data_IF_993677832449
#
_entry.id   IF_993677832449
#
_cell.length_a   1.000
_cell.length_b   1.000
_cell.length_c   1.000
_cell.angle_alpha   90.00
_cell.angle_beta   90.00
_cell.angle_gamma   90.00
#
_symmetry.space_group_name_H-M   'P 1'
#
loop_
_entity.id
_entity.type
_entity.pdbx_description
1 polymer ?
#
# COMPACT_ATOMS: atom_id res chain seq x y z
N UNK A 1 75.04 27.73 -34.95
CA UNK A 1 73.49 26.92 -34.11
C UNK A 1 74.13 25.61 -33.77
N UNK A 2 73.86 25.64 -32.48
CA UNK A 2 74.53 24.05 -31.84
C UNK A 2 73.68 23.21 -31.68
N UNK A 3 74.15 22.32 -32.07
CA UNK A 3 73.02 20.43 -32.23
C UNK A 3 72.15 20.30 -30.99
N UNK A 4 73.23 20.77 -29.98
CA UNK A 4 72.29 20.58 -28.74
C UNK A 4 71.27 21.32 -28.52
N UNK A 5 70.83 22.43 -28.93
CA UNK A 5 69.31 23.61 -28.90
C UNK A 5 68.73 22.77 -29.74
N UNK A 6 68.97 22.05 -30.93
CA UNK A 6 67.79 21.41 -31.68
C UNK A 6 67.82 20.00 -31.39
N UNK A 7 67.99 19.11 -30.15
CA UNK A 7 68.06 18.01 -29.76
C UNK A 7 67.29 18.64 -28.44
N UNK A 8 67.22 19.76 -27.69
CA UNK A 8 66.05 19.79 -26.81
C UNK A 8 65.63 20.11 -27.25
N UNK A 9 65.13 21.31 -28.44
CA UNK A 9 63.81 21.18 -28.77
C UNK A 9 62.89 20.29 -29.29
N UNK A 10 63.47 19.01 -29.88
CA UNK A 10 63.07 17.80 -30.12
C UNK A 10 62.39 17.10 -29.04
N UNK A 11 62.76 16.87 -27.67
CA UNK A 11 62.39 16.13 -26.54
C UNK A 11 61.27 17.12 -25.80
N UNK A 12 61.39 18.68 -26.34
CA UNK A 12 60.00 19.50 -25.38
C UNK A 12 59.06 18.77 -26.30
N UNK A 13 59.08 18.87 -27.55
CA UNK A 13 57.95 18.53 -28.47
C UNK A 13 57.48 17.45 -28.44
N UNK A 14 58.11 16.14 -28.08
CA UNK A 14 58.21 15.08 -27.92
C UNK A 14 57.24 15.08 -26.72
N UNK A 15 57.95 14.89 -25.84
CA UNK A 15 56.93 15.35 -24.41
C UNK A 15 55.22 15.39 -24.38
N UNK A 16 55.52 16.95 -24.75
CA UNK A 16 54.39 17.62 -25.53
C UNK A 16 52.94 17.29 -26.14
N UNK A 17 53.51 15.91 -27.00
CA UNK A 17 52.57 15.04 -27.54
C UNK A 17 51.96 14.07 -26.89
N UNK A 18 52.65 13.57 -25.84
CA UNK A 18 52.13 12.71 -24.84
C UNK A 18 50.99 13.23 -24.09
N UNK A 19 50.74 13.98 -23.99
CA UNK A 19 49.08 14.95 -22.65
C UNK A 19 48.04 14.41 -23.45
N UNK A 20 48.12 12.45 -23.42
CA UNK A 20 46.52 11.60 -23.35
C UNK A 20 45.75 12.98 -22.83
N UNK A 21 44.96 13.00 -23.47
CA UNK A 21 43.71 13.58 -22.40
C UNK A 21 42.93 11.96 -21.71
N UNK A 22 43.26 12.38 -20.37
CA UNK A 22 42.55 10.75 -19.49
C UNK A 22 41.32 11.45 -19.94
N UNK A 23 40.41 11.29 -20.58
CA UNK A 23 39.15 11.37 -20.35
C UNK A 23 38.32 10.24 -19.35
N UNK A 24 38.49 10.63 -17.98
CA UNK A 24 37.53 10.34 -16.95
C UNK A 24 36.18 9.98 -16.50
N UNK A 25 36.01 8.82 -17.50
CA UNK A 25 34.50 8.14 -17.83
C UNK A 25 34.29 8.34 -16.33
N UNK A 26 33.10 8.92 -16.32
CA UNK A 26 32.67 9.59 -14.84
C UNK A 26 31.53 7.97 -14.89
N UNK A 27 32.26 7.09 -14.32
CA UNK A 27 31.29 6.24 -13.75
C UNK A 27 30.15 6.31 -12.98
N UNK A 28 28.97 6.57 -14.29
CA UNK A 28 27.44 7.04 -13.47
C UNK A 28 26.84 5.92 -12.43
N UNK A 29 27.15 6.31 -11.01
CA UNK A 29 26.56 5.67 -10.11
C UNK A 29 25.09 5.34 -10.44
N UNK A 30 24.78 4.06 -10.70
CA UNK A 30 23.49 4.11 -10.76
C UNK A 30 22.33 3.91 -9.64
N UNK A 31 21.71 4.72 -8.62
CA UNK A 31 21.88 4.37 -7.83
C UNK A 31 19.67 3.65 -7.86
N UNK A 32 19.87 2.28 -6.90
CA UNK A 32 18.62 1.53 -7.40
C UNK A 32 17.31 2.16 -6.50
N UNK A 33 16.41 2.39 -7.22
CA UNK A 33 15.42 3.16 -6.76
C UNK A 33 14.75 2.38 -5.57
N UNK A 34 15.01 3.08 -3.71
CA UNK A 34 14.88 1.99 -2.77
C UNK A 34 13.25 1.78 -2.82
N UNK A 35 12.35 2.44 -3.79
CA UNK A 35 11.06 1.97 -3.74
C UNK A 35 10.58 1.00 -4.15
N UNK A 36 11.48 0.16 -4.86
CA UNK A 36 11.28 -1.10 -5.91
C UNK A 36 9.90 -0.22 -6.88
N UNK A 37 9.78 -1.34 -7.30
CA UNK A 37 8.73 -1.39 -8.92
C UNK A 37 7.48 -1.98 -7.86
N UNK A 38 6.14 -1.34 -7.82
CA UNK A 38 5.17 -1.70 -6.53
C UNK A 38 4.12 -2.83 -7.88
N UNK A 39 4.07 -4.15 -7.71
CA UNK A 39 3.05 -4.70 -8.29
C UNK A 39 2.06 -3.60 -9.10
N UNK A 40 1.58 -4.47 -10.23
CA UNK A 40 0.36 -3.94 -10.47
C UNK A 40 -0.69 -3.79 -9.55
N UNK A 41 -1.40 -2.78 -8.96
CA UNK A 41 -2.49 -3.59 -7.79
C UNK A 41 -3.98 -3.19 -8.71
N UNK A 42 -4.27 -4.16 -9.02
CA UNK A 42 -5.63 -4.32 -9.35
C UNK A 42 -6.73 -3.67 -9.07
N UNK A 43 -7.23 -3.00 -9.36
CA UNK A 43 -8.35 -2.18 -9.07
C UNK A 43 -9.59 -2.76 -9.25
N UNK A 44 -10.04 -3.34 -8.00
CA UNK A 44 -11.08 -3.61 -7.90
C UNK A 44 -12.76 -2.80 -7.55
N UNK A 45 -13.72 -2.33 -8.81
CA UNK A 45 -14.63 -1.54 -8.26
C UNK A 45 -15.03 -1.29 -6.95
N UNK A 46 -15.50 -0.28 -6.17
CA UNK A 46 -16.38 -0.51 -5.01
C UNK A 46 -17.83 -1.07 -5.61
N UNK A 47 -18.38 -2.05 -4.37
CA UNK A 47 -19.76 -2.26 -4.84
C UNK A 47 -20.49 -0.97 -4.56
N UNK A 48 -21.55 -1.81 -5.18
CA UNK A 48 -22.79 -0.60 -5.72
C UNK A 48 -23.01 0.05 -4.36
N UNK A 49 -23.13 1.39 -3.93
CA UNK A 49 -24.03 1.50 -2.83
C UNK A 49 -25.39 1.14 -2.88
N UNK A 50 -26.04 1.14 -1.40
CA UNK A 50 -27.41 0.90 -1.55
C UNK A 50 -27.83 2.68 -1.68
N UNK A 51 -29.05 2.55 -1.93
CA UNK A 51 -29.77 3.55 -1.96
C UNK A 51 -30.32 4.15 -0.68
N UNK A 52 -30.13 3.61 0.37
CA UNK A 52 -31.14 3.98 1.45
C UNK A 52 -31.18 2.79 2.21
N UNK A 53 -31.60 2.64 3.51
CA UNK A 53 -30.82 2.01 4.73
C UNK A 53 -32.35 1.10 5.11
N UNK A 54 -33.58 1.82 4.73
CA UNK A 54 -34.86 0.97 4.92
C UNK A 54 -35.21 -0.40 4.78
N UNK A 55 -35.89 -0.86 5.05
CA UNK A 55 -35.73 -2.50 4.98
C UNK A 55 -34.98 -3.51 4.64
N UNK A 56 -33.48 -2.62 4.78
CA UNK A 56 -32.34 -3.84 4.62
C UNK A 56 -31.80 -4.39 6.26
N UNK A 57 -30.87 -4.95 5.59
CA UNK A 57 -29.92 -6.06 7.08
C UNK A 57 -28.82 -5.44 6.69
N UNK A 58 -28.41 -4.89 7.89
CA UNK A 58 -26.88 -4.67 8.37
C UNK A 58 -26.28 -5.72 9.21
N UNK A 59 -24.84 -6.15 8.90
CA UNK A 59 -24.43 -6.70 9.78
C UNK A 59 -23.26 -5.85 10.13
N UNK A 60 -23.45 -6.07 11.68
CA UNK A 60 -22.11 -5.44 12.28
C UNK A 60 -21.27 -6.60 13.35
N UNK A 61 -19.62 -6.88 12.37
CA UNK A 61 -18.89 -7.82 12.64
C UNK A 61 -18.03 -7.18 13.57
N UNK A 62 -18.17 -7.85 15.03
CA UNK A 62 -16.91 -7.58 15.90
C UNK A 62 -15.31 -8.97 15.42
N UNK A 63 -14.37 -7.84 15.30
CA UNK A 63 -13.48 -9.27 15.08
C UNK A 63 -12.41 -9.26 16.41
N UNK A 64 -13.08 -9.47 17.33
CA UNK A 64 -12.62 -9.83 18.83
C UNK A 64 -11.56 -9.13 19.22
N UNK A 65 -11.23 -7.69 19.06
CA UNK A 65 -9.96 -7.44 19.96
C UNK A 65 -10.84 -7.10 21.66
N UNK A 66 -9.51 -7.14 22.40
CA UNK A 66 -9.62 -6.81 24.11
C UNK A 66 -11.04 -5.23 23.77
N UNK A 67 -12.11 -5.46 24.59
CA UNK A 67 -12.80 -4.37 24.91
C UNK A 67 -14.15 -3.83 24.09
N UNK A 68 -13.76 -4.71 22.96
CA UNK A 68 -14.52 -4.20 21.59
C UNK A 68 -16.21 -4.78 21.96
N UNK A 69 -16.43 -5.65 22.83
CA UNK A 69 -17.92 -5.65 22.50
C UNK A 69 -19.09 -4.81 23.17
N UNK A 70 -18.04 -4.40 24.70
CA UNK A 70 -19.53 -3.17 24.61
C UNK A 70 -19.62 -2.08 23.80
N UNK A 71 -18.37 -1.41 22.76
CA UNK A 71 -18.39 -0.43 21.81
C UNK A 71 -19.54 -1.18 20.57
N UNK A 72 -19.17 -1.86 20.22
CA UNK A 72 -20.36 -2.76 19.23
C UNK A 72 -21.77 -2.54 19.52
N UNK A 73 -21.88 -3.29 21.13
CA UNK A 73 -23.30 -3.50 21.28
C UNK A 73 -24.00 -1.85 21.13
N UNK A 74 -23.18 -0.71 21.67
CA UNK A 74 -23.26 0.68 21.82
C UNK A 74 -23.95 0.99 20.59
N UNK A 75 -23.07 1.04 19.90
CA UNK A 75 -23.39 1.15 18.33
C UNK A 75 -24.12 0.52 17.77
N UNK A 76 -24.46 -0.49 17.95
CA UNK A 76 -25.88 -1.02 17.38
C UNK A 76 -27.07 -0.71 17.85
N UNK A 77 -27.22 -0.28 19.18
CA UNK A 77 -28.17 0.22 19.65
C UNK A 77 -28.83 1.35 19.51
N UNK A 78 -27.45 2.50 19.22
CA UNK A 78 -27.81 3.62 18.93
C UNK A 78 -28.26 3.76 17.16
N UNK A 79 -27.52 2.80 16.45
CA UNK A 79 -27.76 2.61 14.89
C UNK A 79 -29.44 2.22 15.14
N UNK A 80 -29.71 1.04 15.58
CA UNK A 80 -31.08 0.92 15.53
C UNK A 80 -32.08 2.09 16.03
N UNK A 81 -31.75 3.08 16.90
CA UNK A 81 -32.83 3.88 17.26
C UNK A 81 -32.72 5.02 16.47
N UNK A 82 -31.46 5.40 15.59
CA UNK A 82 -31.46 5.93 14.74
C UNK A 82 -32.33 5.70 13.16
N UNK A 83 -32.16 4.56 12.85
CA UNK A 83 -32.19 3.50 11.55
C UNK A 83 -33.29 2.34 12.04
N UNK A 84 -34.89 3.05 12.93
CA UNK A 84 -35.27 1.88 13.54
C UNK A 84 -36.25 0.88 12.01
N UNK A 85 -36.19 1.19 10.51
CA UNK A 85 -36.60 0.65 9.85
C UNK A 85 -35.95 -0.28 9.03
N UNK A 86 -34.57 -0.27 9.44
CA UNK A 86 -33.23 -1.58 9.01
C UNK A 86 -32.72 -2.80 10.33
N UNK A 87 -32.96 -3.71 9.79
CA UNK A 87 -32.17 -4.67 10.63
C UNK A 87 -30.68 -4.90 11.05
N UNK A 88 -30.47 -4.53 12.28
CA UNK A 88 -29.23 -4.41 12.54
C UNK A 88 -28.77 -6.19 13.04
N UNK A 89 -28.13 -6.59 12.58
CA UNK A 89 -27.53 -7.93 13.53
C UNK A 89 -25.96 -8.09 13.50
N UNK A 90 -25.89 -8.19 15.22
CA UNK A 90 -24.20 -8.06 15.83
C UNK A 90 -23.60 -9.54 15.23
N UNK A 91 -22.63 -10.07 14.79
CA UNK A 91 -21.61 -11.10 14.31
C UNK A 91 -20.54 -11.04 15.24
N UNK A 92 -20.21 -11.71 16.16
CA UNK A 92 -18.55 -12.00 16.30
C UNK A 92 -17.70 -12.82 14.97
N UNK A 93 -17.13 -12.79 14.81
CA UNK A 93 -15.95 -13.02 13.90
C UNK A 93 -15.30 -14.62 14.58
N UNK A 94 -15.15 -15.71 14.05
CA UNK A 94 -14.21 -16.50 14.51
C UNK A 94 -12.71 -16.73 14.37
N UNK A 95 -12.37 -17.67 15.45
CA UNK A 95 -10.86 -17.32 15.74
C UNK A 95 -10.48 -15.91 16.44
N UNK A 96 -9.39 -15.36 15.75
CA UNK A 96 -8.42 -13.73 15.99
C UNK A 96 -8.66 -13.13 14.92
N UNK A 97 -8.46 -11.54 15.42
CA UNK A 97 -8.37 -10.97 14.20
C UNK A 97 -7.38 -11.00 12.46
N UNK A 98 -6.68 -11.98 12.58
CA UNK A 98 -5.46 -12.24 11.79
C UNK A 98 -6.28 -13.20 11.02
N UNK A 99 -7.14 -14.12 11.51
CA UNK A 99 -7.85 -15.63 11.02
C UNK A 99 -8.77 -14.86 9.67
N UNK A 100 -8.81 -15.82 8.83
CA UNK A 100 -10.05 -15.80 7.87
C UNK A 100 -11.03 -16.41 8.59
N UNK A 101 -12.36 -16.29 8.38
CA UNK A 101 -13.78 -16.71 8.32
C UNK A 101 -14.63 -16.67 6.83
N UNK A 102 -14.11 -17.96 6.34
CA UNK A 102 -14.98 -18.30 5.36
C UNK A 102 -16.61 -18.23 5.42
N UNK A 103 -16.67 -18.88 6.62
CA UNK A 103 -18.37 -19.28 6.66
C UNK A 103 -19.17 -17.66 7.40
N UNK A 104 -18.51 -16.97 7.81
CA UNK A 104 -19.01 -15.88 8.17
C UNK A 104 -19.47 -14.69 6.71
N UNK A 105 -18.41 -15.00 6.10
CA UNK A 105 -18.24 -13.93 5.06
C UNK A 105 -19.28 -14.88 3.73
N UNK A 106 -19.75 -15.91 3.58
CA UNK A 106 -20.76 -16.94 3.20
C UNK A 106 -21.62 -15.99 3.70
N UNK A 107 -22.29 -16.48 5.33
CA UNK A 107 -23.26 -16.17 5.63
C UNK A 107 -23.87 -14.36 5.17
N UNK A 108 -22.57 -13.55 5.48
CA UNK A 108 -22.98 -11.60 5.01
C UNK A 108 -23.49 -12.03 3.54
N UNK A 109 -22.47 -12.69 2.70
CA UNK A 109 -22.91 -12.47 1.03
C UNK A 109 -24.14 -12.94 0.90
N UNK A 110 -24.91 -14.02 1.34
CA UNK A 110 -26.61 -14.40 1.42
C UNK A 110 -27.63 -13.66 2.54
N UNK A 111 -27.10 -12.81 3.41
CA UNK A 111 -28.07 -12.64 3.98
C UNK A 111 -28.07 -10.67 4.48
N UNK A 112 -26.72 -10.12 4.03
CA UNK A 112 -26.77 -9.22 4.17
C UNK A 112 -26.71 -8.49 2.62
N UNK A 113 -27.18 -7.10 3.19
CA UNK A 113 -27.11 -6.12 1.98
C UNK A 113 -25.98 -4.89 2.47
N UNK A 114 -25.71 -4.75 3.78
CA UNK A 114 -24.20 -4.33 3.57
C UNK A 114 -23.79 -5.05 5.47
N UNK A 115 -22.32 -4.58 5.39
CA UNK A 115 -21.24 -4.92 6.83
C UNK A 115 -20.56 -3.70 7.21
N UNK A 116 -20.72 -4.13 8.57
CA UNK A 116 -19.50 -2.84 8.99
C UNK A 116 -18.36 -3.77 9.78
N UNK A 117 -17.17 -3.81 9.50
CA UNK A 117 -16.63 -4.79 9.57
C UNK A 117 -15.97 -4.04 11.20
N UNK A 118 -15.56 -4.08 12.48
CA UNK A 118 -15.00 -3.41 13.61
C UNK A 118 -14.22 -4.29 14.20
N UNK A 119 -13.01 -3.83 15.38
CA UNK A 119 -12.33 -2.96 14.49
C UNK A 119 -10.64 -3.40 13.85
N UNK A 120 -10.26 -2.23 12.86
CA UNK A 120 -9.08 -3.03 12.22
C UNK A 120 -8.32 -2.36 13.27
N UNK A 121 -7.24 -2.50 13.02
CA UNK A 121 -5.43 -2.07 13.54
C UNK A 121 -4.95 -0.77 12.47
#
# INVERSE_FOLDING_TARGET
MNYFNRWLACTLVYCAAQSGYVTADEAKITVMNPRGIQPAIQRIPMAARTGGLDGKTVFIVDTKYPNTKPFVNTLRDNLAANYPKTTWVNKDKTGNYMEDDPALWTEIKEKAHAAIVLIGH
#
